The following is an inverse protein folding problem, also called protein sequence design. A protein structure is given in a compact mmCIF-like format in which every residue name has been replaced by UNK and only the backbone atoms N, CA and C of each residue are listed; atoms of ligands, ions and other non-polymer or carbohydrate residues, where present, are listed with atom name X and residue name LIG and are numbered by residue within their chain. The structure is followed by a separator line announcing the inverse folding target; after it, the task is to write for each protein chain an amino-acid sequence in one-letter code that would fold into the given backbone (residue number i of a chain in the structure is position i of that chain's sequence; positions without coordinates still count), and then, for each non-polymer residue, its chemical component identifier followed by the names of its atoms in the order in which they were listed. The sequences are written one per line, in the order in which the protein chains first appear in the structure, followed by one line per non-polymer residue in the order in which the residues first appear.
data_IF_495379446357
#
_entry.id   IF_495379446357
#
_cell.length_a   1.000
_cell.length_b   1.000
_cell.length_c   1.000
_cell.angle_alpha   90.00
_cell.angle_beta   90.00
_cell.angle_gamma   90.00
#
_symmetry.space_group_name_H-M   'P 1'
#
loop_
_entity.id
_entity.type
_entity.pdbx_description
1 polymer ?
#
# COMPACT_ATOMS: atom_id res chain seq x y z
N UNK A 1 -7.62 -2.56 -16.32
CA UNK A 1 -8.87 -1.68 -15.18
C UNK A 1 -7.89 -1.78 -14.22
N UNK A 2 -8.34 -0.24 -13.10
CA UNK A 2 -7.39 -0.06 -12.36
C UNK A 2 -7.84 -0.61 -10.80
N UNK A 3 -6.69 -0.58 -9.86
CA UNK A 3 -6.70 -1.64 -8.93
C UNK A 3 -5.97 -0.90 -7.67
N UNK A 4 -7.10 0.24 -6.66
CA UNK A 4 -5.83 0.74 -5.55
C UNK A 4 -5.48 -0.43 -4.83
N UNK A 5 -3.89 -0.25 -5.15
CA UNK A 5 -2.74 -1.16 -4.17
C UNK A 5 -2.45 -0.66 -3.08
N UNK A 6 -2.42 0.26 -2.42
CA UNK A 6 -1.96 1.22 -1.48
C UNK A 6 -3.32 1.54 -0.81
N UNK A 7 -3.50 0.96 0.47
CA UNK A 7 -4.84 1.66 0.79
C UNK A 7 -4.99 1.72 2.59
N UNK A 8 -5.16 2.41 2.97
CA UNK A 8 -4.95 2.73 4.58
C UNK A 8 -6.01 2.69 5.37
N UNK A 9 -6.26 2.23 6.16
CA UNK A 9 -7.61 2.09 6.81
C UNK A 9 -7.15 2.72 8.42
N UNK A 10 -8.64 3.00 9.33
CA UNK A 10 -7.72 3.15 10.48
C UNK A 10 -7.12 2.24 11.72
N UNK A 11 -7.24 0.89 10.85
CA UNK A 11 -5.97 0.42 11.50
C UNK A 11 -4.72 0.76 11.53
N UNK A 12 -4.26 1.41 10.63
CA UNK A 12 -3.42 2.11 10.10
C UNK A 12 -3.61 3.48 11.48
N UNK A 13 -2.57 2.95 12.49
CA UNK A 13 -3.15 3.50 13.84
C UNK A 13 -2.52 4.78 13.77
N UNK A 14 -3.27 6.02 14.06
CA UNK A 14 -2.92 7.88 14.10
C UNK A 14 -2.41 8.06 12.40
N UNK A 15 -3.20 7.59 11.46
CA UNK A 15 -2.71 7.76 10.21
C UNK A 15 -4.08 7.82 9.41
N UNK A 16 -4.94 6.61 9.16
CA UNK A 16 -6.07 6.18 8.64
C UNK A 16 -7.04 6.94 9.52
N UNK A 17 -8.05 7.54 8.74
CA UNK A 17 -9.44 8.27 8.99
C UNK A 17 -10.75 7.32 8.92
N UNK A 18 -10.57 6.32 8.15
CA UNK A 18 -11.70 5.55 7.84
C UNK A 18 -11.46 4.24 8.30
N UNK A 19 -12.40 3.96 8.81
CA UNK A 19 -12.82 2.11 9.04
C UNK A 19 -13.02 1.50 7.65
N UNK A 20 -12.59 0.05 7.38
CA UNK A 20 -12.48 -0.49 6.31
C UNK A 20 -13.55 -0.72 5.50
N UNK A 21 -14.57 -0.68 6.42
CA UNK A 21 -16.18 -1.19 5.52
C UNK A 21 -16.12 0.16 5.14
N UNK A 22 -16.19 0.89 5.56
CA UNK A 22 -16.10 2.40 4.70
C UNK A 22 -15.86 2.70 2.68
N UNK A 23 -14.13 1.76 3.87
CA UNK A 23 -13.30 1.88 2.75
C UNK A 23 -13.93 0.78 1.32
N UNK A 24 -13.86 0.09 1.45
CA UNK A 24 -14.70 -1.10 0.88
C UNK A 24 -16.17 -0.70 0.44
N UNK A 25 -16.86 0.07 0.91
CA UNK A 25 -18.13 0.50 0.30
C UNK A 25 -17.89 1.57 -0.80
N UNK A 26 -17.29 2.66 -0.12
CA UNK A 26 -16.79 3.11 -1.41
C UNK A 26 -15.99 3.30 -2.56
N UNK A 27 -14.82 1.64 -2.74
CA UNK A 27 -14.68 1.58 -3.58
C UNK A 27 -15.65 0.36 -4.85
N UNK A 28 -16.72 -0.15 -4.07
CA UNK A 28 -18.13 -0.63 -4.56
C UNK A 28 -18.63 0.28 -5.44
N UNK A 29 -18.86 1.50 -4.75
CA UNK A 29 -19.99 2.40 -5.30
C UNK A 29 -18.98 2.73 -6.44
N UNK A 30 -17.35 3.38 -6.50
CA UNK A 30 -16.78 3.53 -7.44
C UNK A 30 -16.49 2.60 -8.94
N UNK A 31 -17.15 1.12 -8.48
CA UNK A 31 -16.94 0.45 -9.57
C UNK A 31 -15.85 -0.45 -9.37
N UNK A 32 -15.22 -0.50 -8.82
CA UNK A 32 -13.99 -0.85 -8.09
C UNK A 32 -14.35 -2.72 -8.16
N UNK A 33 -13.47 -3.55 -8.98
CA UNK A 33 -13.41 -5.14 -8.66
C UNK A 33 -12.80 -5.67 -7.76
N UNK A 34 -11.61 -4.68 -7.18
CA UNK A 34 -10.58 -5.52 -6.36
C UNK A 34 -10.13 -4.45 -5.46
N UNK A 35 -9.62 -4.31 -4.47
CA UNK A 35 -8.92 -3.51 -3.49
C UNK A 35 -8.14 -4.12 -3.13
N UNK A 36 -7.00 -3.46 -2.47
CA UNK A 36 -5.82 -3.69 -1.59
C UNK A 36 -5.83 -3.20 -0.30
N UNK A 37 -5.35 -3.83 0.87
CA UNK A 37 -5.83 -3.08 2.19
C UNK A 37 -3.88 -3.27 2.42
N UNK A 38 -3.45 -2.13 2.72
CA UNK A 38 -2.05 -2.00 3.21
C UNK A 38 -1.94 -1.20 4.42
N UNK A 39 -2.41 -1.29 5.58
CA UNK A 39 -2.36 -0.80 6.74
C UNK A 39 -1.03 -1.06 7.02
N UNK A 40 -0.37 0.36 7.88
CA UNK A 40 1.17 0.68 8.13
C UNK A 40 1.13 -0.42 9.09
N UNK A 41 2.42 -1.25 9.25
CA UNK A 41 3.18 -1.69 10.32
C UNK A 41 1.99 -2.68 10.51
N UNK A 42 1.19 -3.57 9.94
CA UNK A 42 -0.05 -4.53 10.75
C UNK A 42 -0.71 -4.75 9.68
N UNK A 43 -1.29 -6.06 10.09
CA UNK A 43 -2.95 -6.67 9.04
C UNK A 43 -3.95 -6.96 10.52
N UNK A 44 -4.05 -6.16 11.24
CA UNK A 44 -5.06 -5.95 12.04
C UNK A 44 -6.38 -5.93 11.70
N UNK A 45 -6.66 -4.94 9.97
CA UNK A 45 -8.14 -5.12 9.49
C UNK A 45 -8.29 -6.23 8.50
N UNK A 46 -7.35 -6.97 8.25
CA UNK A 46 -7.65 -7.93 7.58
C UNK A 46 -9.01 -9.13 7.89
N UNK A 47 -9.27 -9.47 8.68
CA UNK A 47 -10.79 -9.86 8.78
C UNK A 47 -11.95 -9.60 8.15
N UNK A 48 -12.00 -7.87 9.22
CA UNK A 48 -12.62 -7.29 8.78
C UNK A 48 -12.93 -6.84 7.05
N UNK A 49 -11.63 -6.25 6.70
CA UNK A 49 -11.85 -6.34 5.58
C UNK A 49 -12.31 -7.55 4.54
N UNK A 50 -11.73 -8.79 4.49
CA UNK A 50 -12.10 -10.19 3.84
C UNK A 50 -13.59 -10.06 3.64
N UNK A 51 -14.59 -10.28 4.89
CA UNK A 51 -15.91 -10.10 5.32
C UNK A 51 -16.25 -9.15 4.45
N UNK A 52 -15.96 -7.40 4.76
CA UNK A 52 -16.80 -6.91 4.32
C UNK A 52 -16.52 -6.97 2.42
N UNK A 53 -15.49 -7.29 2.13
CA UNK A 53 -15.33 -6.93 0.33
C UNK A 53 -16.04 -8.55 -0.24
N UNK A 54 -16.44 -9.63 0.72
CA UNK A 54 -17.35 -10.52 0.43
C UNK A 54 -18.26 -10.25 0.30
N UNK A 55 -18.77 -9.47 1.29
CA UNK A 55 -20.07 -8.60 1.43
C UNK A 55 -20.74 -7.53 -0.13
N UNK A 56 -19.29 -7.25 -0.16
CA UNK A 56 -19.77 -6.01 -1.76
C UNK A 56 -19.15 -7.04 -3.39
N UNK A 57 -18.80 -7.99 -3.14
CA UNK A 57 -18.30 -8.80 -4.55
C UNK A 57 -17.12 -8.19 -4.64
N UNK A 58 -16.27 -7.33 -4.14
CA UNK A 58 -15.24 -7.07 -4.26
C UNK A 58 -13.75 -8.08 -3.88
N UNK A 59 -12.88 -8.35 -4.98
CA UNK A 59 -12.13 -9.17 -4.78
C UNK A 59 -11.23 -8.57 -3.74
N UNK A 60 -10.56 -9.16 -2.80
CA UNK A 60 -10.04 -8.52 -1.70
C UNK A 60 -8.16 -8.84 -1.92
N UNK A 61 -7.21 -8.03 -1.51
CA UNK A 61 -5.72 -8.20 -1.88
C UNK A 61 -5.30 -8.12 -0.50
N UNK A 62 -4.47 -8.93 0.38
CA UNK A 62 -3.73 -8.86 1.60
C UNK A 62 -2.86 -8.03 0.83
N UNK A 63 -2.41 -7.05 1.94
CA UNK A 63 -0.82 -6.60 1.80
C UNK A 63 -1.18 -5.78 3.20
N UNK A 64 0.67 -4.99 3.49
CA UNK A 64 1.09 -4.24 4.24
C UNK A 64 2.24 -3.25 4.21
N UNK A 65 2.18 -2.04 4.07
CA UNK A 65 3.02 -1.27 4.28
C UNK A 65 3.82 -0.71 5.04
N UNK A 66 5.15 -1.42 5.04
CA UNK A 66 6.33 -1.55 5.92
C UNK A 66 6.63 0.09 6.38
N UNK A 67 7.37 0.48 7.14
CA UNK A 67 8.03 1.50 7.11
C UNK A 67 8.96 1.51 7.96
N UNK A 68 10.02 1.93 8.15
CA UNK A 68 11.37 2.09 8.59
C UNK A 68 12.16 2.82 8.17
N UNK A 69 13.20 3.53 9.24
CA UNK A 69 13.79 4.28 9.16
C UNK A 69 13.87 5.49 7.95
N UNK A 70 12.77 6.03 7.34
CA UNK A 70 12.58 6.76 6.55
C UNK A 70 12.23 6.24 4.94
N UNK A 71 11.92 4.59 4.91
CA UNK A 71 12.16 3.95 4.21
C UNK A 71 10.65 3.56 3.92
N UNK A 72 9.90 2.83 2.96
CA UNK A 72 9.09 2.30 2.86
C UNK A 72 8.89 1.28 1.80
N UNK A 73 7.95 0.41 2.07
CA UNK A 73 7.31 -0.26 1.09
C UNK A 73 5.74 -1.10 1.03
N UNK A 74 5.13 -1.46 0.05
CA UNK A 74 4.09 -1.93 0.31
C UNK A 74 4.24 -3.48 -0.33
N UNK A 75 4.00 -4.02 0.75
CA UNK A 75 3.77 -5.53 0.35
C UNK A 75 2.63 -6.53 -0.11
N UNK A 76 2.02 -7.24 -1.18
CA UNK A 76 0.86 -7.40 -1.52
C UNK A 76 1.38 -8.80 -1.76
N UNK A 77 0.48 -9.80 -1.02
CA UNK A 77 0.97 -11.07 -0.79
C UNK A 77 0.16 -11.75 -2.35
N UNK A 78 1.05 -12.79 -2.80
CA UNK A 78 0.73 -13.59 -4.41
C UNK A 78 -0.32 -14.70 -3.87
N UNK A 79 0.40 -15.25 -2.91
CA UNK A 79 0.33 -16.17 -2.55
C UNK A 79 0.32 -17.04 -0.94
N UNK A 80 0.00 -18.02 -0.23
CA UNK A 80 0.32 -18.74 1.37
C UNK A 80 1.44 -18.23 1.37
N UNK A 81 2.34 -18.32 0.88
CA UNK A 81 4.18 -18.05 1.19
C UNK A 81 4.20 -16.49 1.23
N UNK A 82 3.81 -15.89 0.58
CA UNK A 82 4.27 -14.25 0.46
C UNK A 82 3.42 -13.45 1.70
N UNK A 83 2.04 -14.31 2.07
CA UNK A 83 1.49 -14.05 3.82
C UNK A 83 2.06 -14.35 5.09
N UNK A 84 2.46 -15.93 4.97
CA UNK A 84 3.40 -16.06 5.93
C UNK A 84 4.54 -15.43 6.03
N UNK A 85 5.26 -15.06 5.20
CA UNK A 85 6.83 -13.94 4.79
C UNK A 85 5.94 -12.76 5.54
N UNK A 86 5.14 -12.10 5.10
CA UNK A 86 4.49 -11.21 5.53
C UNK A 86 4.37 -10.91 7.34
N UNK A 87 3.44 -11.81 7.82
CA UNK A 87 3.22 -12.04 8.95
C UNK A 87 4.60 -11.73 9.88
N UNK A 88 6.02 -13.10 9.64
CA UNK A 88 7.36 -13.07 9.74
C UNK A 88 7.93 -11.70 9.64
N UNK A 89 7.75 -10.82 8.65
CA UNK A 89 8.38 -9.44 8.22
C UNK A 89 7.92 -8.59 9.46
N UNK A 90 6.59 -8.26 9.51
CA UNK A 90 6.03 -7.66 10.50
C UNK A 90 6.45 -8.07 11.76
N UNK A 91 6.56 -9.24 12.06
CA UNK A 91 7.33 -10.04 13.78
C UNK A 91 8.62 -9.22 14.05
N UNK A 92 9.22 -9.56 12.72
CA UNK A 92 11.30 -8.94 12.91
C UNK A 92 10.72 -7.71 12.94
N UNK A 93 10.10 -6.82 12.26
CA UNK A 93 10.21 -5.28 12.30
C UNK A 93 9.56 -5.01 13.43
N UNK A 94 8.99 -5.27 14.16
CA UNK A 94 8.48 -5.20 15.71
C UNK A 94 9.62 -5.81 16.77
N UNK A 95 10.44 -6.38 16.63
CA UNK A 95 10.92 -7.48 17.46
C UNK A 95 12.35 -6.66 17.88
N UNK A 96 12.70 -6.45 16.70
CA UNK A 96 14.48 -6.04 16.31
C UNK A 96 14.78 -4.71 16.69
N UNK A 97 15.57 -4.37 17.40
CA UNK A 97 15.94 -3.04 17.36
C UNK A 97 16.90 -2.43 16.13
N UNK A 98 17.38 -3.72 15.85
CA UNK A 98 18.79 -3.48 14.45
C UNK A 98 18.02 -3.91 13.28
N UNK A 99 16.81 -3.89 13.14
CA UNK A 99 15.51 -4.32 11.91
C UNK A 99 16.52 -3.45 10.65
N UNK A 100 16.09 -4.19 9.56
CA UNK A 100 16.77 -2.97 8.24
C UNK A 100 15.81 -3.44 7.09
N UNK A 101 15.02 -2.56 6.55
CA UNK A 101 13.96 -3.30 5.80
C UNK A 101 14.42 -3.71 4.41
N UNK A 102 15.79 -3.25 3.70
CA UNK A 102 16.13 -3.87 2.99
C UNK A 102 16.16 -5.30 3.23
N UNK A 103 17.47 -5.53 4.59
CA UNK A 103 17.27 -7.16 4.48
C UNK A 103 16.35 -8.61 4.66
N UNK A 104 14.96 -7.36 5.51
CA UNK A 104 13.96 -8.01 5.70
C UNK A 104 13.47 -8.47 4.33
N UNK A 105 13.27 -7.59 3.55
CA UNK A 105 12.31 -7.28 2.35
C UNK A 105 13.58 -8.70 1.34
N UNK A 106 14.81 -8.97 1.63
CA UNK A 106 15.45 -10.06 0.63
C UNK A 106 15.35 -11.58 1.39
N UNK A 107 14.95 -11.01 2.77
CA UNK A 107 14.71 -12.34 2.75
C UNK A 107 13.25 -12.97 3.08
N UNK A 108 12.59 -12.16 3.20
CA UNK A 108 11.04 -12.31 3.46
C UNK A 108 10.25 -11.90 2.08
N UNK A 109 10.48 -11.50 0.85
CA UNK A 109 9.84 -10.92 -0.02
C UNK A 109 8.88 -11.92 -1.15
N UNK A 110 9.68 -13.12 -0.92
CA UNK A 110 8.97 -14.44 -1.72
C UNK A 110 7.44 -14.74 -1.47
N UNK A 111 6.82 -15.06 -2.29
CA UNK A 111 5.32 -14.85 -2.44
C UNK A 111 4.66 -13.20 -2.79
N UNK A 112 5.13 -12.29 -2.63
CA UNK A 112 4.64 -10.94 -2.43
C UNK A 112 5.20 -10.05 -3.83
N UNK A 113 4.69 -9.28 -4.42
CA UNK A 113 5.24 -8.23 -4.92
C UNK A 113 5.50 -6.95 -4.00
N UNK A 114 6.44 -6.61 -4.01
CA UNK A 114 7.29 -5.52 -3.02
C UNK A 114 7.12 -4.15 -4.08
N UNK A 115 6.45 -3.58 -3.44
CA UNK A 115 6.29 -1.83 -4.50
C UNK A 115 6.75 -0.99 -3.34
N UNK A 116 7.69 -0.16 -4.31
CA UNK A 116 8.70 0.86 -3.20
C UNK A 116 8.63 2.30 -3.98
N UNK A 117 9.13 3.24 -3.53
CA UNK A 117 9.51 4.51 -4.23
C UNK A 117 10.52 4.71 -3.81
N UNK A 118 10.95 4.11 -2.54
CA UNK A 118 12.87 4.80 -1.93
C UNK A 118 13.62 4.47 -3.37
N UNK A 119 14.89 5.74 -3.52
CA UNK A 119 15.97 4.97 -4.14
C UNK A 119 16.77 4.19 -3.72
N UNK A 120 16.83 4.44 -2.10
CA UNK A 120 18.00 3.37 -1.52
C UNK A 120 17.22 1.89 -1.68
N UNK A 121 15.94 1.52 -1.58
CA UNK A 121 15.12 -0.09 -1.28
C UNK A 121 15.87 -0.44 -3.01
N UNK A 122 15.31 0.30 -3.95
CA UNK A 122 15.14 0.04 -5.38
C UNK A 122 16.81 -0.12 -5.65
N UNK A 123 17.67 0.46 -5.06
CA UNK A 123 19.30 -0.31 -5.66
C UNK A 123 19.65 -1.45 -4.73
N UNK A 124 19.04 -1.58 -3.74
CA UNK A 124 19.44 -2.26 -2.99
C UNK A 124 18.47 -3.70 -2.97
N UNK A 125 17.31 -3.71 -3.64
CA UNK A 125 16.82 -5.22 -3.83
C UNK A 125 16.78 -4.94 -4.98
N UNK A 126 17.00 -4.65 -6.39
CA UNK A 126 17.41 -4.59 -7.86
C UNK A 126 18.22 -6.43 -7.84
N UNK A 127 17.49 -6.99 -8.58
CA UNK A 127 17.89 -8.42 -8.99
C UNK A 127 17.66 -9.39 -7.87
N UNK A 128 17.45 -9.21 -6.45
CA UNK A 128 17.74 -9.61 -5.53
C UNK A 128 15.93 -10.43 -5.31
N UNK A 129 15.16 -9.39 -5.18
CA UNK A 129 13.77 -9.88 -5.01
C UNK A 129 12.48 -9.76 -6.67
N UNK A 130 11.84 -10.88 -6.90
CA UNK A 130 11.90 -11.25 -7.96
C UNK A 130 10.22 -10.51 -8.21
N UNK A 131 9.66 -10.26 -7.18
CA UNK A 131 8.70 -9.21 -7.46
C UNK A 131 8.98 -7.97 -7.12
N UNK A 132 9.48 -7.27 -7.53
CA UNK A 132 10.01 -5.79 -6.74
C UNK A 132 9.32 -4.83 -7.84
N UNK A 133 8.87 -3.89 -7.61
CA UNK A 133 8.46 -2.87 -8.87
C UNK A 133 9.03 -1.76 -8.47
N UNK A 134 9.35 -0.59 -9.02
CA UNK A 134 8.60 0.74 -8.50
C UNK A 134 7.36 1.54 -8.57
N UNK A 135 7.23 1.75 -7.13
CA UNK A 135 5.74 2.65 -7.00
C UNK A 135 5.72 3.89 -7.49
N UNK A 136 4.52 4.06 -8.82
CA UNK A 136 4.37 5.51 -8.98
C UNK A 136 2.93 5.61 -8.70
N UNK A 137 2.68 6.64 -7.83
CA UNK A 137 1.77 7.63 -7.86
C UNK A 137 1.34 8.57 -8.73
N UNK A 138 -0.26 9.41 -8.59
CA UNK A 138 -0.01 11.01 -8.74
C UNK A 138 0.86 12.13 -8.36
N UNK A 139 1.57 11.14 -6.89
CA UNK A 139 2.30 12.46 -6.07
C UNK A 139 3.53 12.24 -6.11
N UNK A 140 4.00 11.01 -6.54
CA UNK A 140 5.27 10.55 -6.82
C UNK A 140 5.56 10.10 -7.88
N UNK A 141 7.08 10.65 -8.77
CA UNK A 141 7.20 9.58 -9.62
C UNK A 141 8.82 9.29 -9.37
N UNK A 142 9.37 9.47 -8.64
CA UNK A 142 11.19 10.10 -8.28
C UNK A 142 11.32 8.63 -8.76
N UNK A 143 10.89 7.72 -7.69
CA UNK A 143 11.20 6.07 -8.45
C UNK A 143 11.15 5.46 -9.84
N UNK A 144 10.35 5.86 -10.27
CA UNK A 144 10.17 5.20 -11.71
C UNK A 144 11.48 5.62 -12.76
N UNK A 145 11.88 7.08 -12.29
CA UNK A 145 13.27 7.22 -13.67
C UNK A 145 14.35 6.55 -13.09
N UNK A 146 14.36 5.67 -11.72
CA UNK A 146 15.40 5.48 -11.41
C UNK A 146 15.25 3.75 -11.79
N UNK A 147 13.73 3.54 -11.71
CA UNK A 147 13.90 2.07 -12.01
C UNK A 147 14.01 1.68 -13.18
N UNK A 148 14.08 2.45 -14.58
CA UNK A 148 14.35 2.49 -15.73
C UNK A 148 15.18 2.07 -15.86
N UNK A 149 16.16 2.74 -15.50
CA UNK A 149 17.96 2.52 -14.98
C UNK A 149 18.08 1.01 -14.77
N UNK A 150 17.53 0.86 -13.67
CA UNK A 150 17.64 -0.47 -12.53
C UNK A 150 17.07 -1.31 -13.56
N UNK A 151 16.32 -1.32 -14.72
CA UNK A 151 15.38 -2.38 -14.77
C UNK A 151 14.43 -3.21 -14.45
N UNK A 152 13.38 -2.15 -13.66
CA UNK A 152 12.52 -2.69 -12.46
C UNK A 152 11.53 -1.97 -13.10
N UNK A 153 10.27 -2.81 -13.16
CA UNK A 153 9.16 -2.70 -13.85
C UNK A 153 8.39 -1.07 -12.72
N UNK A 154 7.90 -0.72 -13.47
CA UNK A 154 6.97 0.54 -12.48
C UNK A 154 5.49 0.02 -12.17
N UNK A 155 4.99 0.07 -11.21
CA UNK A 155 3.42 0.14 -10.78
C UNK A 155 3.00 0.98 -10.49
N UNK A 156 1.29 1.04 -11.21
CA UNK A 156 0.61 2.04 -10.53
C UNK A 156 -0.10 1.67 -9.02
N UNK A 157 0.15 2.86 -8.30
CA UNK A 157 -0.32 2.56 -7.25
C UNK A 157 -1.19 3.70 -7.17
N UNK A 158 -2.64 4.32 -6.58
CA UNK A 158 -3.43 5.10 -5.49
C UNK A 158 -3.29 4.89 -4.59
N UNK A 159 -2.39 6.05 -3.50
CA UNK A 159 -2.42 5.91 -2.80
C UNK A 159 -3.80 6.41 -2.27
N UNK A 160 -4.84 5.33 -1.43
CA UNK A 160 -6.18 6.18 -0.58
C UNK A 160 -6.02 6.04 1.12
N UNK A 161 -5.65 6.71 1.47
CA UNK A 161 -5.98 7.51 2.56
C UNK A 161 -7.49 8.04 2.94
N UNK A 162 -8.42 8.51 2.09
CA UNK A 162 -9.30 9.56 2.43
C UNK A 162 -10.50 8.88 1.25
N UNK A 163 -11.71 9.39 1.64
CA UNK A 163 -13.10 9.44 0.87
C UNK A 163 -13.14 10.46 0.38
N UNK A 164 -12.90 11.62 1.17
CA UNK A 164 -13.53 12.97 0.67
C UNK A 164 -11.93 13.97 1.24
N UNK A 165 -12.29 15.50 1.06
CA UNK A 165 -11.56 16.59 1.44
C UNK A 165 -11.48 16.46 3.26
N UNK A 166 -12.40 16.39 3.64
CA UNK A 166 -12.76 16.20 5.07
C UNK A 166 -12.10 15.39 5.96
N UNK A 167 -11.69 14.27 5.41
CA UNK A 167 -10.61 13.20 5.35
C UNK A 167 -9.19 13.93 6.06
N UNK A 168 -9.07 14.86 5.48
CA UNK A 168 -7.55 14.91 5.78
C UNK A 168 -7.48 15.73 6.77
N UNK A 169 -8.16 16.93 7.55
CA UNK A 169 -8.57 17.54 8.66
C UNK A 169 -8.25 16.61 9.85
N UNK A 170 -8.92 15.56 9.48
CA UNK A 170 -9.03 14.51 10.70
C UNK A 170 -7.49 14.12 10.52
N UNK A 171 -7.11 13.35 9.24
CA UNK A 171 -6.09 12.44 9.63
C UNK A 171 -4.63 13.87 9.96
N UNK A 172 -4.54 15.46 9.65
CA UNK A 172 -3.78 16.41 10.57
C UNK A 172 -3.69 16.30 11.68
N UNK A 173 -5.32 16.25 12.34
CA UNK A 173 -5.31 15.71 14.51
C UNK A 173 -4.72 14.66 14.41
N UNK A 174 -5.26 13.36 13.61
CA UNK A 174 -4.31 11.78 13.67
C UNK A 174 -2.56 12.26 13.78
N UNK A 175 -1.82 12.83 12.44
CA UNK A 175 -0.78 13.11 13.26
C UNK A 175 -0.24 14.18 13.92
N UNK A 176 -1.10 14.79 14.18
CA UNK A 176 -0.80 15.80 15.52
C UNK A 176 -0.38 14.71 16.68
N UNK A 177 -1.68 14.00 17.06
CA UNK A 177 -1.37 13.34 18.32
C UNK A 177 -0.43 12.55 18.15
N UNK A 178 0.56 11.92 16.78
CA UNK A 178 0.94 10.70 16.82
C UNK A 178 2.42 11.34 17.39
N UNK A 179 2.56 12.74 16.93
CA UNK A 179 3.88 13.36 16.98
C UNK A 179 4.07 14.00 18.52
N UNK A 180 3.24 14.09 19.14
CA UNK A 180 2.58 14.69 20.24
C UNK A 180 2.81 16.19 20.34
N UNK A 181 1.76 16.94 19.69
CA UNK A 181 2.44 18.04 19.16
C UNK A 181 0.67 18.74 18.94
N UNK A 182 1.08 20.39 18.30
CA UNK A 182 -0.29 20.86 17.85
C UNK A 182 -0.52 20.43 16.47
N UNK A 183 -1.99 20.55 15.96
CA UNK A 183 -2.28 20.29 14.13
C UNK A 183 -1.58 21.65 13.37
N UNK A 184 -1.20 22.74 13.97
CA UNK A 184 -1.08 23.76 13.35
C UNK A 184 0.95 23.61 13.02
N UNK A 185 1.50 22.82 13.88
CA UNK A 185 3.05 22.62 13.81
C UNK A 185 2.99 21.66 13.06
N UNK A 186 2.23 20.48 12.37
CA UNK A 186 2.01 19.21 11.66
C UNK A 186 2.34 19.47 10.27
N UNK A 187 3.69 19.19 9.99
CA UNK A 187 4.38 19.24 8.63
C UNK A 187 3.75 18.68 7.15
N UNK A 188 3.24 19.37 5.80
CA UNK A 188 2.58 18.47 4.75
C UNK A 188 3.73 16.80 5.13
N UNK A 189 4.70 17.15 5.16
CA UNK A 189 6.19 15.74 4.98
C UNK A 189 5.25 14.51 5.78
N UNK A 190 4.61 15.10 7.31
CA UNK A 190 4.27 14.29 8.01
C UNK A 190 2.90 13.51 7.89
N UNK A 191 2.22 13.58 6.58
CA UNK A 191 0.95 13.70 6.12
C UNK A 191 1.04 12.71 4.93
N UNK A 192 -0.37 12.00 4.49
CA UNK A 192 -0.07 11.73 3.31
C UNK A 192 -0.70 13.12 2.75
N UNK A 193 -0.62 12.80 0.82
CA UNK A 193 -0.92 14.11 0.22
C UNK A 193 -2.69 13.88 0.70
N UNK A 194 -2.47 15.79 0.45
CA UNK A 194 -4.18 15.96 0.36
C UNK A 194 -4.79 15.45 -0.64
N UNK A 195 -4.84 14.84 -1.87
CA UNK A 195 -4.84 14.32 -2.94
C UNK A 195 -5.37 12.60 -2.47
N UNK A 196 -4.41 11.85 -1.59
CA UNK A 196 -5.09 10.60 -1.56
C UNK A 196 -6.27 10.05 -1.35
N UNK A 197 -6.91 10.05 -2.41
CA UNK A 197 -8.60 9.76 -2.14
C UNK A 197 -8.65 8.66 -3.12
N UNK A 198 -9.75 7.99 -2.65
CA UNK A 198 -10.15 6.61 -3.09
C UNK A 198 -10.92 7.68 -4.72
N UNK A 199 -10.16 6.66 -6.04
CA UNK A 199 -11.10 7.08 -6.54
C UNK A 199 -11.40 6.36 -7.92
N UNK A 200 -12.51 6.48 -8.80
CA UNK A 200 -12.99 5.63 -9.71
C UNK A 200 -11.93 5.13 -10.82
N UNK A 201 -12.27 3.78 -10.91
CA UNK A 201 -10.92 2.97 -11.83
C UNK A 201 -10.31 4.04 -13.25
N UNK A 202 -11.94 4.83 -13.66
CA UNK A 202 -11.93 5.65 -15.03
C UNK A 202 -11.24 6.73 -14.86
N UNK A 203 -10.67 6.90 -13.56
CA UNK A 203 -9.81 8.46 -13.69
C UNK A 203 -8.10 7.91 -14.04
N UNK A 204 -7.43 6.51 -13.39
CA UNK A 204 -6.01 6.03 -13.69
C UNK A 204 -5.65 6.47 -15.26
N UNK A 205 -5.87 6.32 -16.42
CA UNK A 205 -5.37 6.26 -17.12
C UNK A 205 -4.81 8.46 -17.35
N UNK A 206 -5.88 8.91 -17.07
CA UNK A 206 -5.40 10.61 -16.81
C UNK A 206 -4.06 10.99 -15.68
N UNK A 207 -4.43 10.06 -14.92
CA UNK A 207 -3.40 10.54 -13.55
C UNK A 207 -2.25 9.51 -13.86
N UNK A 208 -1.86 8.70 -14.60
CA UNK A 208 -0.81 7.86 -14.91
C UNK A 208 -0.98 8.19 -16.09
N UNK A 209 -1.16 9.20 -17.13
CA UNK A 209 -0.45 9.28 -18.67
C UNK A 209 0.66 9.43 -19.02
N UNK A 210 1.75 9.51 -17.71
CA UNK A 210 3.26 9.64 -18.03
C UNK A 210 3.77 8.57 -17.92
N UNK A 211 3.15 6.99 -17.65
CA UNK A 211 3.53 5.87 -17.30
C UNK A 211 2.50 5.15 -17.11
N UNK A 212 2.04 4.93 -19.00
CA UNK A 212 0.78 3.66 -19.25
C UNK A 212 1.49 2.21 -18.86
N UNK A 213 3.08 1.84 -18.78
CA UNK A 213 3.75 0.53 -18.38
C UNK A 213 2.81 0.38 -17.06
N UNK A 214 2.87 1.38 -15.83
CA UNK A 214 2.86 1.26 -14.71
C UNK A 214 1.31 0.82 -14.21
N UNK A 215 0.49 1.43 -15.64
CA UNK A 215 -0.71 1.24 -15.03
C UNK A 215 -1.15 -0.44 -15.65
N UNK A 216 -0.35 -0.85 -16.68
CA UNK A 216 -0.51 -2.50 -17.20
C UNK A 216 -0.35 -3.59 -16.16
N UNK A 217 1.02 -2.76 -15.51
CA UNK A 217 1.52 -3.87 -14.14
C UNK A 217 0.59 -3.71 -13.14
N UNK A 218 -0.39 -2.59 -13.11
CA UNK A 218 -1.39 -2.39 -11.52
C UNK A 218 -2.24 -3.39 -12.12
N UNK A 219 -2.68 -3.75 -13.26
CA UNK A 219 -3.59 -4.99 -13.91
C UNK A 219 -2.93 -6.39 -13.54
N UNK A 220 -1.70 -7.01 -13.70
CA UNK A 220 -1.09 -8.03 -13.70
C UNK A 220 -0.86 -8.36 -12.08
N UNK A 221 -0.54 -7.25 -11.21
CA UNK A 221 0.09 -7.41 -10.02
C UNK A 221 -1.75 -7.62 -9.36
N UNK A 222 -2.75 -6.96 -9.59
CA UNK A 222 -3.85 -7.42 -9.30
C UNK A 222 -4.57 -8.38 -9.53
N UNK A 223 -4.43 -9.04 -10.71
CA UNK A 223 -4.55 -10.31 -11.16
C UNK A 223 -4.00 -11.47 -10.46
N UNK A 224 -2.62 -11.39 -10.39
CA UNK A 224 -1.77 -12.13 -9.67
C UNK A 224 -2.25 -12.64 -8.23
N UNK A 225 -2.99 -11.66 -7.63
CA UNK A 225 -3.39 -11.54 -6.12
C UNK A 225 -4.33 -12.24 -6.01
N UNK A 226 -4.64 -13.28 -6.08
CA UNK A 226 -5.85 -14.25 -6.11
C UNK A 226 -5.77 -15.25 -4.65
N UNK A 227 -4.79 -14.83 -4.31
CA UNK A 227 -4.81 -15.46 -2.50
C UNK A 227 -5.79 -15.21 -1.60
N UNK A 228 -6.71 -16.82 -1.30
CA UNK A 228 -7.84 -16.62 -0.52
C UNK A 228 -6.93 -16.89 1.24
N UNK A 229 -6.92 -16.11 1.86
CA UNK A 229 -6.49 -16.17 3.54
C UNK A 229 -7.90 -16.55 4.07
N UNK A 230 -7.81 -18.03 4.09
CA UNK A 230 -8.44 -18.78 4.63
C UNK A 230 -8.66 -19.00 6.65
N UNK A 231 -8.82 -18.09 7.06
CA UNK A 231 -8.58 -18.40 8.44
C UNK A 231 -9.49 -19.67 9.55
N UNK A 232 -8.74 -20.38 9.25
CA UNK A 232 -9.76 -21.72 9.89
C UNK A 232 -10.24 -21.56 11.38
N UNK A 233 -11.53 -21.35 11.78
CA UNK A 233 -11.46 -20.80 13.13
C UNK A 233 -11.31 -22.78 13.77
#
# INVERSE_FOLDING_TARGET
MFTHLQTHSAYSLLYGPRRVEELVDAAAAAGCRALALTDIDNLYGVHGFLAACRARGIRPIVGAEIRHGGERAVLLCRDRRGFENLCLLLTERKRQEDFSLARGLRARGEGSFVLTDSPSLLRSLAGSVEGLHALVTPFSRAGAFLARRLRIPAAAAGEAAFLDAGDYRIHRVLRAVAGRRTVFSVSPEDCAPPGALLFPPGAAPALFAAFPEALENNEKIADACRFDVIFQG
#
